data_IF_774146601572
#
_entry.id   IF_774146601572
#
_cell.length_a   1.000
_cell.length_b   1.000
_cell.length_c   1.000
_cell.angle_alpha   90.00
_cell.angle_beta   90.00
_cell.angle_gamma   90.00
#
_symmetry.space_group_name_H-M   'P 1'
#
loop_
_entity.id
_entity.type
_entity.pdbx_description
1 polymer ?
#
# COMPACT_ATOMS: atom_id res chain seq x y z
N UNK A 1 -6.28 19.30 -47.44
CA UNK A 1 -6.91 19.49 -46.44
C UNK A 1 -8.09 19.57 -45.46
N UNK A 2 -8.85 20.89 -45.97
CA UNK A 2 -9.90 21.26 -45.52
C UNK A 2 -11.23 20.58 -45.91
N UNK A 3 -10.89 19.69 -47.00
CA UNK A 3 -12.27 19.37 -47.20
C UNK A 3 -12.51 17.80 -46.31
N UNK A 4 -12.17 16.67 -46.17
CA UNK A 4 -12.04 15.63 -45.41
C UNK A 4 -12.47 16.19 -44.12
N UNK A 5 -12.02 17.22 -43.30
CA UNK A 5 -12.64 17.63 -42.11
C UNK A 5 -14.17 18.57 -42.26
N UNK A 6 -14.71 18.81 -43.15
CA UNK A 6 -15.83 19.38 -44.07
C UNK A 6 -17.36 18.09 -44.04
N UNK A 7 -16.07 16.82 -44.32
CA UNK A 7 -17.58 15.61 -44.19
C UNK A 7 -17.70 14.86 -42.89
N UNK A 8 -16.50 14.97 -42.15
CA UNK A 8 -16.77 14.84 -40.74
C UNK A 8 -17.29 15.15 -39.41
N UNK A 9 -17.40 16.38 -39.64
CA UNK A 9 -18.24 17.30 -39.03
C UNK A 9 -19.94 16.65 -38.73
N UNK A 10 -20.31 16.18 -39.97
CA UNK A 10 -21.95 14.89 -39.28
C UNK A 10 -21.31 14.33 -38.53
N UNK A 11 -20.83 13.73 -38.13
CA UNK A 11 -20.47 12.33 -37.36
C UNK A 11 -19.28 12.37 -36.30
N UNK A 12 -19.51 14.15 -36.05
CA UNK A 12 -18.85 14.57 -34.43
C UNK A 12 -18.75 13.63 -33.50
N UNK A 13 -20.30 13.42 -33.10
CA UNK A 13 -20.49 12.80 -32.16
C UNK A 13 -20.04 11.39 -32.32
N UNK A 14 -19.76 10.41 -33.09
CA UNK A 14 -19.20 9.21 -32.97
C UNK A 14 -17.82 9.37 -32.88
N UNK A 15 -17.31 10.46 -33.39
CA UNK A 15 -15.71 10.90 -33.32
C UNK A 15 -15.52 10.98 -31.54
N UNK A 16 -16.46 11.54 -30.95
CA UNK A 16 -16.57 11.69 -29.21
C UNK A 16 -16.57 10.22 -28.41
N UNK A 17 -17.58 9.74 -29.01
CA UNK A 17 -18.15 7.82 -28.75
C UNK A 17 -16.63 6.88 -28.80
N UNK A 18 -16.04 6.74 -29.67
CA UNK A 18 -14.55 6.67 -30.56
C UNK A 18 -13.13 7.36 -29.66
N UNK A 19 -13.40 8.65 -29.28
CA UNK A 19 -12.25 9.04 -28.15
C UNK A 19 -12.54 8.81 -27.12
N UNK A 20 -13.65 8.86 -26.66
CA UNK A 20 -14.23 8.46 -25.13
C UNK A 20 -13.51 6.91 -25.05
N UNK A 21 -14.16 5.63 -25.92
CA UNK A 21 -13.56 4.43 -25.60
C UNK A 21 -11.64 4.41 -26.15
N UNK A 22 -11.40 5.36 -27.04
CA UNK A 22 -10.14 4.90 -26.56
C UNK A 22 -9.23 5.66 -25.35
N UNK A 23 -9.80 6.43 -24.69
CA UNK A 23 -9.04 6.94 -23.54
C UNK A 23 -9.33 6.35 -22.44
N UNK A 24 -10.82 5.50 -22.48
CA UNK A 24 -10.86 4.62 -21.44
C UNK A 24 -10.16 3.36 -21.72
N UNK A 25 -10.03 2.67 -23.41
CA UNK A 25 -8.51 1.82 -23.05
C UNK A 25 -7.44 2.18 -22.90
N UNK A 26 -6.75 2.80 -22.82
CA UNK A 26 -5.72 3.81 -22.18
C UNK A 26 -5.65 4.05 -20.99
N UNK A 27 -7.00 3.97 -20.52
CA UNK A 27 -7.07 4.24 -19.11
C UNK A 27 -6.78 2.68 -18.53
N UNK A 28 -7.08 1.90 -18.59
CA UNK A 28 -7.54 0.67 -18.53
C UNK A 28 -5.78 0.34 -18.64
N UNK A 29 -4.64 0.35 -19.74
CA UNK A 29 -3.73 -0.41 -19.91
C UNK A 29 -2.98 -0.05 -19.07
N UNK A 30 -2.76 1.36 -18.41
CA UNK A 30 -1.88 1.70 -17.81
C UNK A 30 -2.63 1.55 -15.76
N UNK A 31 -3.95 0.92 -15.34
CA UNK A 31 -4.82 0.06 -14.24
C UNK A 31 -3.87 -0.58 -14.19
N UNK A 32 -3.82 -1.83 -14.97
CA UNK A 32 -3.67 -3.48 -14.69
C UNK A 32 -2.39 -3.71 -14.73
N UNK A 33 -0.90 -3.06 -15.00
CA UNK A 33 0.23 -3.25 -13.76
C UNK A 33 0.31 -2.60 -12.68
N UNK A 34 -0.58 -1.33 -12.48
CA UNK A 34 -0.30 -0.63 -11.38
C UNK A 34 -1.27 -1.92 -9.71
N UNK A 35 -2.66 -2.47 -10.37
CA UNK A 35 -3.13 -3.49 -9.55
C UNK A 35 -2.39 -4.83 -9.48
N UNK A 36 -1.56 -5.10 -10.35
CA UNK A 36 -0.63 -6.05 -10.53
C UNK A 36 0.27 -5.92 -9.45
N UNK A 37 1.05 -4.89 -8.96
CA UNK A 37 1.80 -4.11 -8.44
C UNK A 37 1.20 -4.30 -6.97
N UNK A 38 0.25 -3.47 -6.52
CA UNK A 38 -0.64 -3.73 -5.61
C UNK A 38 -0.92 -5.20 -5.14
N UNK A 39 -1.46 -6.13 -5.73
CA UNK A 39 -1.38 -7.82 -5.43
C UNK A 39 -0.29 -8.03 -4.81
N UNK A 40 0.69 -7.76 -5.35
CA UNK A 40 2.23 -8.36 -4.97
C UNK A 40 2.74 -7.48 -4.10
N UNK A 41 2.68 -6.00 -3.52
CA UNK A 41 3.27 -5.25 -2.37
C UNK A 41 2.00 -5.21 -1.49
N UNK A 42 1.21 -5.06 -1.56
CA UNK A 42 -0.11 -4.92 -0.49
C UNK A 42 -0.34 -7.03 -0.49
N UNK A 43 -1.25 -7.01 -1.52
CA UNK A 43 -1.58 -8.15 -0.86
C UNK A 43 -0.74 -9.71 -0.65
N UNK A 44 0.42 -9.74 -1.41
CA UNK A 44 0.74 -10.32 -0.78
C UNK A 44 2.07 -10.23 0.23
N UNK A 45 3.27 -9.21 -0.11
CA UNK A 45 4.22 -8.49 1.08
C UNK A 45 3.49 -8.22 2.47
N UNK A 46 2.22 -7.51 2.22
CA UNK A 46 1.83 -6.96 3.36
C UNK A 46 0.46 -7.56 4.05
N UNK A 47 0.37 -8.66 3.83
CA UNK A 47 -0.94 -9.52 3.37
C UNK A 47 -1.98 -8.63 3.65
N UNK A 48 -2.74 -7.86 2.50
CA UNK A 48 -3.26 -7.38 2.60
C UNK A 48 -3.85 -6.21 3.71
N UNK A 49 -2.84 -5.64 4.43
CA UNK A 49 -2.62 -4.08 5.06
C UNK A 49 -1.54 -3.51 4.35
N UNK A 50 -3.06 -1.78 4.18
CA UNK A 50 -1.99 -0.63 3.33
C UNK A 50 -1.56 0.06 4.26
N UNK A 51 -2.29 0.46 5.49
CA UNK A 51 -1.75 1.45 5.91
C UNK A 51 -0.90 0.87 7.11
N UNK A 52 0.06 1.43 8.25
CA UNK A 52 0.67 1.47 8.86
C UNK A 52 -0.05 1.28 10.37
N UNK A 53 -1.40 1.97 10.77
CA UNK A 53 -2.04 1.63 11.47
C UNK A 53 -3.06 0.47 11.27
N UNK A 54 -2.68 -0.06 12.56
CA UNK A 54 -3.61 -1.88 12.81
C UNK A 54 -4.90 -1.40 12.86
N UNK A 55 -5.90 -2.17 12.76
CA UNK A 55 -7.34 -2.13 12.89
C UNK A 55 -7.82 -2.21 14.02
N UNK A 56 -7.57 -3.49 14.60
CA UNK A 56 -7.45 -3.31 16.11
C UNK A 56 -6.13 -3.69 16.99
N UNK A 57 -6.01 -3.16 18.14
CA UNK A 57 -4.36 -3.18 18.81
C UNK A 57 -4.79 -3.70 20.18
N UNK A 58 -4.17 -4.72 21.07
CA UNK A 58 -3.87 -4.42 22.76
C UNK A 58 -4.19 -3.30 23.22
N UNK A 59 -4.44 -3.22 24.48
CA UNK A 59 -3.96 -1.66 25.68
C UNK A 59 -2.51 -1.61 25.87
N UNK A 60 -2.00 -2.99 25.24
CA UNK A 60 -0.10 -2.85 25.33
C UNK A 60 0.73 -2.01 23.96
N UNK A 61 -0.06 -3.01 23.11
CA UNK A 61 0.29 -2.34 21.53
C UNK A 61 0.05 -1.16 22.00
N UNK A 62 -1.04 -0.54 22.24
CA UNK A 62 -1.63 0.88 22.28
C UNK A 62 -0.84 2.14 22.65
N UNK A 63 -0.25 1.37 23.70
CA UNK A 63 0.64 2.35 24.77
C UNK A 63 2.13 2.11 23.92
N UNK A 64 2.38 0.70 23.51
CA UNK A 64 3.68 0.52 22.84
C UNK A 64 4.19 1.74 21.90
N UNK A 65 2.87 1.58 20.66
CA UNK A 65 2.81 2.90 19.87
C UNK A 65 3.29 3.89 19.89
N UNK A 66 2.85 4.81 21.20
CA UNK A 66 3.08 5.94 21.63
C UNK A 66 4.09 6.31 21.93
N UNK A 67 4.95 5.98 22.06
CA UNK A 67 6.17 5.70 23.14
C UNK A 67 7.09 6.70 22.75
N UNK A 68 7.30 7.02 20.83
CA UNK A 68 7.94 7.63 20.27
C UNK A 68 6.62 9.19 19.67
N UNK A 69 6.05 8.90 19.99
CA UNK A 69 5.40 10.04 19.58
C UNK A 69 5.28 11.62 20.29
N UNK A 70 5.37 12.46 19.62
CA UNK A 70 4.72 13.70 20.15
C UNK A 70 3.20 13.58 20.85
N UNK A 71 3.18 14.93 21.50
CA UNK A 71 1.86 15.12 22.43
C UNK A 71 0.78 15.03 21.45
N UNK A 72 1.15 16.14 20.38
CA UNK A 72 0.06 16.32 19.48
C UNK A 72 -0.25 15.03 18.27
N UNK A 73 0.72 14.12 18.39
CA UNK A 73 0.67 12.99 17.66
C UNK A 73 0.23 11.90 18.44
N UNK A 74 0.40 11.76 19.35
CA UNK A 74 0.05 10.92 20.87
C UNK A 74 -1.91 11.47 20.21
N UNK A 75 -2.19 12.37 20.23
CA UNK A 75 -3.73 13.05 20.07
C UNK A 75 -4.53 12.81 19.02
N UNK A 76 -3.96 12.87 18.23
CA UNK A 76 -4.25 12.69 16.82
C UNK A 76 -4.08 10.87 16.52
N UNK A 77 -3.27 10.25 16.59
CA UNK A 77 -3.40 8.70 16.91
C UNK A 77 -4.50 8.28 17.83
N UNK A 78 -4.84 9.12 18.72
CA UNK A 78 -5.69 8.32 19.88
C UNK A 78 -7.01 8.88 19.44
N UNK A 79 -7.52 9.74 18.88
CA UNK A 79 -8.52 10.11 17.95
C UNK A 79 -9.12 9.03 16.95
N UNK A 80 -8.28 8.62 16.09
CA UNK A 80 -8.21 7.49 15.38
C UNK A 80 -8.98 5.91 16.15
N UNK A 81 -8.86 6.03 17.22
CA UNK A 81 -9.44 4.74 18.07
C UNK A 81 -10.11 4.83 19.17
N UNK A 82 -11.28 4.14 19.22
CA UNK A 82 -12.42 3.89 20.17
C UNK A 82 -11.95 3.32 21.19
N UNK A 83 -12.19 3.72 22.32
CA UNK A 83 -12.16 3.18 23.82
C UNK A 83 -12.61 1.76 23.65
N UNK A 84 -12.07 0.98 24.64
CA UNK A 84 -11.59 -0.44 24.35
C UNK A 84 -13.08 -1.19 24.68
N UNK A 85 -13.46 -1.58 23.84
CA UNK A 85 -14.88 -2.76 24.06
C UNK A 85 -14.56 -3.76 25.22
N UNK A 86 -15.50 -4.51 25.39
CA UNK A 86 -15.71 -5.64 26.30
C UNK A 86 -14.60 -6.27 26.08
N UNK A 87 -13.81 -6.70 25.32
CA UNK A 87 -12.65 -7.50 24.88
C UNK A 87 -11.60 -6.89 25.41
N UNK A 88 -11.10 -5.33 25.90
CA UNK A 88 -10.34 -4.57 25.96
C UNK A 88 -9.22 -3.86 24.80
N UNK A 89 -9.65 -4.43 23.83
CA UNK A 89 -8.88 -3.47 22.37
C UNK A 89 -9.78 -2.11 21.85
N UNK A 90 -8.64 -1.60 21.50
CA UNK A 90 -8.99 -0.51 20.56
C UNK A 90 -9.52 -1.06 19.05
N UNK A 91 -10.17 -0.23 18.70
CA UNK A 91 -10.59 -0.63 17.28
C UNK A 91 -10.56 0.85 16.20
N UNK A 92 -9.87 0.82 15.46
CA UNK A 92 -10.05 1.98 14.32
C UNK A 92 -10.84 2.53 13.90
N UNK A 93 -11.03 3.61 14.19
CA UNK A 93 -12.53 4.36 13.34
C UNK A 93 -12.40 5.50 13.03
N UNK A 94 -11.33 5.83 12.04
CA UNK A 94 -10.74 7.03 11.07
C UNK A 94 -11.17 6.63 9.81
N UNK A 95 -11.59 7.51 9.57
CA UNK A 95 -11.73 8.03 7.40
C UNK A 95 -10.57 6.92 6.92
N UNK A 96 -10.62 6.75 5.39
CA UNK A 96 -9.60 6.11 4.34
C UNK A 96 -8.89 7.48 3.88
N UNK A 97 -9.31 8.33 4.20
CA UNK A 97 -8.43 9.77 3.61
C UNK A 97 -7.81 9.68 4.80
N UNK A 98 -7.63 10.15 6.18
CA UNK A 98 -7.17 10.67 7.28
C UNK A 98 -6.08 9.46 7.32
N UNK A 99 -5.93 8.21 7.02
CA UNK A 99 -5.36 7.34 7.39
C UNK A 99 -3.81 7.36 6.74
N UNK A 100 -4.17 7.74 5.33
CA UNK A 100 -3.04 8.76 4.18
C UNK A 100 -2.01 9.63 4.94
N UNK A 101 -2.45 10.48 5.37
CA UNK A 101 -2.26 11.54 5.89
C UNK A 101 -1.48 11.55 7.30
N UNK A 102 -1.89 10.26 8.43
CA UNK A 102 -1.35 9.46 9.33
C UNK A 102 0.03 8.61 8.86
N UNK A 103 -0.54 7.60 7.88
CA UNK A 103 0.78 7.09 7.61
C UNK A 103 2.18 8.09 7.31
N UNK A 104 2.27 9.17 6.85
CA UNK A 104 2.94 9.89 6.66
C UNK A 104 3.63 10.39 7.98
N UNK A 105 2.52 10.73 8.56
CA UNK A 105 3.26 11.44 9.64
C UNK A 105 3.70 10.62 11.01
N UNK A 106 3.63 9.67 11.09
CA UNK A 106 3.66 8.57 11.99
C UNK A 106 4.52 7.28 11.64
N UNK A 107 4.82 7.37 10.36
CA UNK A 107 5.71 6.79 10.25
C UNK A 107 7.32 6.10 10.82
N UNK A 108 7.68 7.13 10.92
CA UNK A 108 8.80 7.64 11.78
C UNK A 108 8.62 6.92 13.35
N UNK A 109 7.63 7.56 14.00
CA UNK A 109 7.39 7.01 16.07
C UNK A 109 7.24 5.08 15.42
N UNK A 110 6.30 5.14 14.36
CA UNK A 110 5.90 3.81 14.22
C UNK A 110 6.90 2.58 14.27
N UNK A 111 8.11 3.14 13.23
CA UNK A 111 8.85 2.09 12.44
C UNK A 111 10.32 2.13 13.87
N UNK A 112 10.34 3.20 14.56
CA UNK A 112 10.88 3.13 15.81
C UNK A 112 10.33 1.90 17.12
N UNK A 113 8.82 1.99 16.87
CA UNK A 113 9.07 1.46 18.16
C UNK A 113 8.82 -0.64 17.63
N UNK A 114 8.92 -0.50 16.36
CA UNK A 114 8.91 -1.74 15.76
C UNK A 114 10.41 -2.32 15.66
N UNK A 115 11.63 -1.39 15.18
CA UNK A 115 12.53 -1.61 15.45
C UNK A 115 13.09 -2.36 17.07
N UNK A 116 12.27 -1.23 17.72
CA UNK A 116 12.92 -2.09 19.21
C UNK A 116 11.77 -3.23 19.29
N UNK A 117 11.31 -3.41 19.38
CA UNK A 117 10.20 -4.67 19.62
C UNK A 117 11.07 -5.81 18.81
N UNK A 118 11.85 -5.74 17.53
CA UNK A 118 12.80 -6.56 17.30
C UNK A 118 13.79 -7.15 18.21
N UNK A 119 14.32 -6.02 18.87
CA UNK A 119 15.69 -6.23 19.61
C UNK A 119 15.40 -7.30 20.72
N UNK A 120 15.70 -8.14 20.53
CA UNK A 120 15.62 -9.56 21.87
C UNK A 120 16.09 -8.69 23.22
N UNK A 121 15.75 -8.72 24.33
CA UNK A 121 15.70 -8.61 25.37
C UNK A 121 17.49 -8.93 25.78
N UNK A 122 18.06 -10.18 24.74
CA UNK A 122 19.48 -10.71 24.99
C UNK A 122 20.52 -9.83 24.25
N UNK A 123 19.85 -9.05 23.23
CA UNK A 123 20.46 -8.27 22.38
C UNK A 123 21.02 -6.22 23.04
N UNK A 124 20.04 -6.49 24.25
CA UNK A 124 20.39 -4.88 24.73
C UNK A 124 21.65 -5.72 25.87
N UNK A 125 22.58 -6.25 25.25
CA UNK A 125 23.66 -6.16 26.24
C UNK A 125 24.09 -4.41 26.42
N UNK A 126 24.14 -3.97 27.30
CA UNK A 126 24.91 -2.62 27.96
C UNK A 126 25.87 -1.61 27.36
N UNK A 127 26.35 -2.61 26.20
CA UNK A 127 27.33 -1.87 25.28
C UNK A 127 26.88 -1.35 23.74
N UNK A 128 25.87 -2.12 23.67
CA UNK A 128 25.52 -1.84 21.93
C UNK A 128 24.74 -0.53 21.84
N UNK A 129 23.99 -0.55 23.05
CA UNK A 129 23.36 1.34 23.51
C UNK A 129 23.72 2.38 23.90
N UNK A 130 24.77 2.10 24.10
CA UNK A 130 25.79 3.15 24.65
C UNK A 130 26.08 4.40 23.77
N UNK A 131 25.76 3.91 22.35
CA UNK A 131 26.21 4.96 21.69
C UNK A 131 25.42 6.45 22.01
N UNK A 132 25.78 6.93 22.49
CA UNK A 132 26.13 8.76 23.25
C UNK A 132 24.51 8.98 22.65
N UNK A 133 23.86 8.86 23.67
CA UNK A 133 22.39 9.32 23.31
C UNK A 133 22.06 10.51 24.18
N UNK A 134 23.21 11.72 25.09
CA UNK A 134 23.08 12.28 25.84
C UNK A 134 24.25 13.25 25.58
N UNK A 135 23.83 14.60 24.96
CA UNK A 135 25.02 15.72 24.80
C UNK A 135 26.24 15.42 26.71
N UNK A 136 25.60 14.87 27.41
CA UNK A 136 26.48 14.80 28.90
C UNK A 136 27.22 13.59 29.09
N UNK A 137 26.80 12.51 28.63
CA UNK A 137 27.56 11.11 28.54
C UNK A 137 27.08 10.54 29.80
N UNK A 138 26.03 10.16 30.29
CA UNK A 138 25.11 9.63 30.73
C UNK A 138 24.38 8.94 30.51
N UNK A 139 24.61 7.39 31.26
CA UNK A 139 24.12 6.09 30.79
C UNK A 139 23.03 6.35 31.77
N UNK A 140 21.86 6.44 30.41
CA UNK A 140 20.82 6.17 30.87
C UNK A 140 20.20 4.77 30.96
N UNK A 141 19.35 4.05 31.96
CA UNK A 141 19.03 3.00 31.85
C UNK A 141 17.89 2.57 31.02
N UNK A 142 18.06 2.22 29.98
CA UNK A 142 16.94 1.87 29.03
C UNK A 142 15.62 1.77 29.51
N UNK A 143 15.42 0.78 30.36
CA UNK A 143 13.99 0.50 31.35
C UNK A 143 13.29 1.78 31.91
N UNK A 144 14.28 2.89 32.58
CA UNK A 144 14.17 4.32 32.74
C UNK A 144 13.40 4.91 31.91
N UNK A 145 14.07 5.36 30.68
CA UNK A 145 14.09 5.48 29.64
C UNK A 145 12.18 4.87 28.92
N UNK A 146 12.46 3.98 28.84
CA UNK A 146 10.76 3.20 28.63
C UNK A 146 10.39 3.74 29.31
N UNK A 147 10.26 3.68 30.72
CA UNK A 147 9.13 4.11 31.77
C UNK A 147 9.20 5.37 31.67
N UNK A 148 9.64 6.20 31.30
CA UNK A 148 9.50 7.50 31.51
C UNK A 148 8.87 8.15 29.79
N UNK A 149 9.12 7.43 28.64
CA UNK A 149 8.17 7.49 27.71
C UNK A 149 7.12 6.72 27.56
N UNK A 150 6.62 5.93 28.23
CA UNK A 150 5.36 5.15 28.49
C UNK A 150 4.24 6.36 29.73
N UNK A 151 5.12 6.99 30.61
CA UNK A 151 4.37 7.81 31.44
C UNK A 151 4.42 9.11 30.95
N UNK A 152 4.81 9.78 29.87
CA UNK A 152 4.86 11.02 29.21
C UNK A 152 6.01 11.94 29.71
N UNK A 153 6.41 12.06 30.42
CA UNK A 153 7.39 12.77 31.09
C UNK A 153 8.45 12.78 30.43
N UNK A 154 8.79 12.90 29.35
CA UNK A 154 9.62 12.90 27.82
C UNK A 154 9.05 14.13 27.72
N UNK A 155 9.76 15.73 27.35
CA UNK A 155 8.88 16.71 26.72
C UNK A 155 9.51 16.29 25.15
N UNK A 156 8.65 16.49 24.37
CA UNK A 156 8.56 17.01 22.85
C UNK A 156 9.97 17.14 22.25
N UNK A 157 10.71 18.25 22.82
CA UNK A 157 11.92 18.31 21.99
C UNK A 157 13.07 17.56 22.24
N UNK A 158 12.77 16.32 23.68
CA UNK A 158 13.75 15.87 23.68
C UNK A 158 13.14 14.27 22.08
N UNK A 159 11.99 14.16 22.67
CA UNK A 159 11.65 12.87 21.53
C UNK A 159 12.13 13.50 20.27
N UNK A 160 11.85 14.31 19.90
CA UNK A 160 12.36 15.17 18.31
C UNK A 160 13.82 14.89 18.11
N UNK A 161 14.26 15.24 19.16
CA UNK A 161 15.81 15.00 19.34
C UNK A 161 16.41 13.50 19.33
N UNK A 162 15.62 12.77 19.85
CA UNK A 162 15.97 11.08 19.58
C UNK A 162 15.55 10.88 18.30
N UNK A 163 14.52 11.06 17.53
CA UNK A 163 14.09 11.02 16.26
C UNK A 163 15.06 11.58 15.29
N UNK A 164 15.49 12.78 15.35
CA UNK A 164 16.14 13.28 14.53
C UNK A 164 17.96 12.09 14.28
N UNK A 165 18.89 11.88 15.42
CA UNK A 165 19.42 11.08 15.66
C UNK A 165 19.06 9.79 14.87
N UNK A 166 18.00 9.23 15.00
CA UNK A 166 17.76 7.76 14.32
C UNK A 166 17.22 7.83 12.60
N UNK A 167 16.58 9.34 12.64
CA UNK A 167 16.28 10.13 10.89
C UNK A 167 17.37 9.85 9.87
N UNK A 168 18.64 9.95 10.19
CA UNK A 168 19.71 9.61 9.05
C UNK A 168 19.99 8.55 8.84
N UNK A 169 19.58 7.66 9.69
CA UNK A 169 19.42 6.06 9.38
C UNK A 169 18.23 5.61 8.55
N UNK A 170 17.25 6.24 8.98
CA UNK A 170 16.20 5.49 8.31
C UNK A 170 16.39 6.65 6.85
N UNK A 171 16.42 7.57 6.26
CA UNK A 171 16.56 7.98 5.24
C UNK A 171 17.72 7.48 4.36
N UNK A 172 18.18 6.55 4.84
CA UNK A 172 19.28 5.68 4.07
C UNK A 172 18.50 4.82 3.34
N UNK A 173 17.71 3.85 4.40
CA UNK A 173 16.28 2.67 4.05
C UNK A 173 15.82 2.73 2.54
N UNK A 174 15.21 4.51 2.59
CA UNK A 174 14.11 4.36 1.65
C UNK A 174 12.63 4.24 1.77
N UNK A 175 11.81 5.13 1.48
CA UNK A 175 10.42 5.53 2.32
C UNK A 175 9.71 4.20 2.00
N UNK A 176 9.67 3.38 1.28
CA UNK A 176 9.28 2.06 0.68
C UNK A 176 9.33 0.79 1.60
N UNK A 177 10.05 0.96 1.98
CA UNK A 177 11.02 -0.11 3.46
C UNK A 177 10.45 0.12 4.78
N UNK A 178 10.89 1.50 4.75
CA UNK A 178 9.83 2.07 6.04
C UNK A 178 8.54 1.76 5.93
N UNK A 179 7.66 2.17 5.38
CA UNK A 179 6.42 1.44 5.40
C UNK A 179 6.18 0.14 5.10
N UNK A 180 6.71 -0.43 5.03
CA UNK A 180 6.71 -1.96 5.25
C UNK A 180 7.02 -2.18 6.71
N UNK A 181 7.41 -1.57 6.77
CA UNK A 181 7.95 -2.16 8.24
C UNK A 181 7.30 -1.51 9.07
N UNK A 182 6.68 -0.45 8.86
CA UNK A 182 4.80 0.24 10.07
C UNK A 182 4.44 -0.80 9.49
N UNK A 183 4.32 -1.01 7.98
CA UNK A 183 2.63 -2.49 7.95
C UNK A 183 2.94 -3.38 8.30
N UNK A 184 4.27 -4.26 8.64
CA UNK A 184 4.57 -5.26 9.55
C UNK A 184 4.50 -4.98 11.00
N UNK A 185 4.77 -4.21 11.43
CA UNK A 185 4.12 -3.59 13.03
C UNK A 185 2.64 -3.75 12.84
N UNK A 186 2.13 -3.50 12.20
CA UNK A 186 0.39 -3.00 12.46
C UNK A 186 -0.37 -4.59 12.55
N UNK A 187 0.33 -5.23 11.26
CA UNK A 187 0.24 -6.82 10.96
C UNK A 187 0.72 -7.52 12.41
N UNK A 188 1.40 -7.07 13.06
CA UNK A 188 1.76 -7.92 14.45
C UNK A 188 1.23 -7.55 15.71
N UNK A 189 0.72 -6.21 15.95
CA UNK A 189 -0.59 -5.58 16.34
C UNK A 189 -2.11 -6.72 16.23
N UNK A 190 -2.78 -6.10 14.95
CA UNK A 190 -4.00 -7.11 14.29
C UNK A 190 -3.72 -8.72 15.03
N UNK A 191 -2.70 -9.52 14.65
CA UNK A 191 -2.45 -10.54 15.08
C UNK A 191 -2.64 -10.74 17.02
N UNK A 192 -1.65 -9.80 17.53
CA UNK A 192 -1.75 -9.69 19.12
C UNK A 192 -3.24 -9.50 19.72
N UNK A 193 -3.86 -8.84 18.83
CA UNK A 193 -5.53 -8.52 19.16
C UNK A 193 -6.66 -9.51 18.57
N UNK A 194 -5.84 -10.40 17.77
CA UNK A 194 -6.80 -11.75 17.47
C UNK A 194 -7.60 -11.46 16.56
N UNK A 195 -7.43 -10.69 15.22
CA UNK A 195 -7.80 -10.45 14.12
C UNK A 195 -7.17 -11.30 12.97
N UNK A 196 -8.27 -11.79 12.03
CA UNK A 196 -7.62 -12.70 11.19
C UNK A 196 -7.65 -11.90 9.94
N UNK A 197 -5.75 -12.09 9.70
CA UNK A 197 -5.10 -11.48 8.86
C UNK A 197 -5.12 -11.75 7.89
N UNK A 198 -5.34 -13.44 7.50
CA UNK A 198 -5.41 -14.01 6.56
C UNK A 198 -6.77 -13.71 5.87
N UNK A 199 -7.55 -13.70 6.44
CA UNK A 199 -8.97 -13.26 5.85
C UNK A 199 -8.75 -12.26 5.53
N UNK A 200 -8.07 -10.73 6.01
CA UNK A 200 -8.47 -9.79 5.61
C UNK A 200 -7.38 -9.77 3.98
N UNK A 201 -6.59 -10.65 3.96
CA UNK A 201 -5.59 -10.63 2.61
C UNK A 201 -6.11 -11.23 2.10
N UNK A 202 -7.02 -12.31 2.30
CA UNK A 202 -7.75 -12.92 1.42
C UNK A 202 -8.73 -12.32 0.32
N UNK A 203 -9.89 -11.39 1.23
CA UNK A 203 -10.51 -10.30 0.83
C UNK A 203 -9.80 -9.57 -0.31
N UNK A 204 -8.69 -9.21 0.46
CA UNK A 204 -7.95 -7.64 -0.41
C UNK A 204 -7.04 -8.76 -1.96
N UNK A 205 -7.09 -9.68 -1.86
CA UNK A 205 -6.43 -10.39 -2.94
C UNK A 205 -7.90 -10.34 -4.12
N UNK A 206 -9.12 -10.76 -3.65
CA UNK A 206 -10.08 -11.70 -3.77
C UNK A 206 -10.78 -9.86 -4.45
N UNK A 207 -10.77 -8.87 -4.32
CA UNK A 207 -11.29 -7.63 -4.22
C UNK A 207 -10.78 -6.73 -5.15
N UNK A 208 -9.28 -6.92 -4.88
CA UNK A 208 -8.18 -6.58 -6.16
C UNK A 208 -8.40 -7.16 -7.79
N UNK A 209 -7.85 -8.59 -7.43
CA UNK A 209 -8.57 -9.45 -8.88
C UNK A 209 -9.42 -9.26 -9.12
N UNK A 210 -10.76 -8.98 -8.48
CA UNK A 210 -12.20 -9.03 -9.54
C UNK A 210 -12.23 -7.63 -9.74
N UNK A 211 -11.28 -6.73 -9.62
CA UNK A 211 -11.25 -4.99 -9.72
C UNK A 211 -10.17 -5.18 -11.67
N UNK A 212 -9.14 -6.12 -11.42
CA UNK A 212 -8.34 -6.59 -12.67
C UNK A 212 -9.35 -7.46 -13.69
N UNK A 213 -9.72 -8.02 -13.12
CA UNK A 213 -10.80 -8.60 -14.59
C UNK A 213 -11.91 -7.71 -14.85
N UNK A 214 -12.28 -7.30 -14.12
CA UNK A 214 -13.26 -6.49 -14.00
C UNK A 214 -12.78 -5.42 -15.73
N UNK A 215 -11.26 -4.71 -15.38
CA UNK A 215 -10.75 -4.07 -16.54
C UNK A 215 -10.30 -4.91 -17.61
N UNK A 216 -10.09 -5.51 -17.65
CA UNK A 216 -9.91 -6.56 -18.23
C UNK A 216 -10.86 -6.99 -19.43
N UNK A 217 -11.64 -6.85 -18.64
CA UNK A 217 -13.26 -7.57 -19.49
C UNK A 217 -13.65 -6.27 -20.55
N UNK A 218 -13.61 -5.25 -19.91
CA UNK A 218 -13.50 -4.18 -20.36
C UNK A 218 -13.24 -3.70 -21.82
N UNK A 219 -11.99 -3.67 -21.09
CA UNK A 219 -11.13 -4.03 -22.56
C UNK A 219 -11.32 -4.72 -24.03
N UNK A 220 -11.89 -6.14 -23.36
CA UNK A 220 -12.27 -7.05 -24.37
C UNK A 220 -13.37 -6.58 -25.46
N UNK A 221 -14.45 -6.01 -24.26
CA UNK A 221 -15.48 -5.49 -25.07
C UNK A 221 -15.52 -4.31 -25.99
N UNK A 222 -14.43 -3.20 -25.50
CA UNK A 222 -14.22 -2.09 -26.03
C UNK A 222 -13.30 -2.96 -27.56
N UNK A 223 -12.66 -3.65 -28.02
CA UNK A 223 -11.71 -4.30 -28.93
C UNK A 223 -12.95 -5.09 -29.90
N UNK A 224 -13.89 -5.29 -29.32
CA UNK A 224 -14.84 -6.05 -29.86
C UNK A 224 -16.01 -5.10 -30.28
N UNK A 225 -16.47 -4.22 -29.70
CA UNK A 225 -17.69 -3.34 -30.40
C UNK A 225 -16.63 -2.03 -31.04
N UNK A 226 -15.88 -1.78 -31.28
CA UNK A 226 -15.37 -0.73 -31.90
C UNK A 226 -15.06 -1.18 -33.25
N UNK A 227 -14.33 -2.38 -33.80
CA UNK A 227 -14.67 -2.71 -35.15
C UNK A 227 -15.61 -3.17 -36.17
N UNK A 228 -16.82 -3.74 -34.65
CA UNK A 228 -18.30 -4.12 -35.62
C UNK A 228 -19.33 -2.90 -35.84
N UNK A 229 -18.61 -1.55 -35.26
CA UNK A 229 -19.18 -0.88 -35.48
C UNK A 229 -18.50 -0.06 -36.77
N UNK A 230 -17.31 0.00 -37.02
CA UNK A 230 -17.01 0.42 -37.92
C UNK A 230 -17.38 -0.21 -39.93
N UNK A 231 -17.19 -1.41 -39.69
CA UNK A 231 -18.44 -2.35 -40.88
C UNK A 231 -19.67 -3.45 -40.07
N UNK A 232 -20.57 -3.76 -40.42
CA UNK A 232 -21.32 -4.73 -40.37
C UNK A 232 -21.33 -6.09 -40.54
N UNK A 233 -20.46 -5.79 -42.01
CA UNK A 233 -20.07 -6.92 -42.67
C UNK A 233 -18.82 -7.49 -42.57
N UNK A 234 -17.75 -6.46 -42.03
CA UNK A 234 -16.41 -7.01 -41.70
C UNK A 234 -16.09 -7.19 -40.35
N UNK A 235 -16.75 -7.22 -39.47
CA UNK A 235 -16.86 -6.98 -37.81
C UNK A 235 -16.56 -8.85 -37.47
N UNK A 236 -17.73 -9.65 -38.05
CA UNK A 236 -16.80 -11.05 -37.80
C UNK A 236 -15.88 -11.51 -38.30
N UNK A 237 -15.21 -11.17 -39.28
CA UNK A 237 -13.92 -10.97 -40.00
C UNK A 237 -12.43 -10.95 -39.21
N UNK A 238 -12.76 -9.69 -38.95
CA UNK A 238 -12.14 -9.14 -37.63
C UNK A 238 -11.94 -9.84 -36.07
N UNK A 239 -13.09 -10.28 -35.68
CA UNK A 239 -13.53 -11.39 -34.20
C UNK A 239 -12.92 -12.50 -34.61
N UNK A 240 -12.92 -13.26 -35.97
CA UNK A 240 -11.78 -14.47 -36.50
C UNK A 240 -10.68 -14.13 -36.79
N UNK A 241 -10.19 -12.97 -37.09
CA UNK A 241 -8.80 -12.87 -37.24
C UNK A 241 -7.95 -12.46 -35.71
N UNK A 242 -8.48 -11.58 -34.85
CA UNK A 242 -8.69 -11.56 -33.33
C UNK A 242 -7.79 -12.62 -32.69
N UNK A 243 -8.96 -13.71 -32.95
CA UNK A 243 -9.02 -15.63 -32.43
C UNK A 243 -7.55 -16.08 -32.78
N UNK A 244 -7.59 -15.72 -34.49
CA UNK A 244 -6.39 -16.47 -35.03
C UNK A 244 -5.40 -15.94 -34.13
N UNK A 245 -5.06 -14.87 -34.03
CA UNK A 245 -3.77 -14.14 -33.78
C UNK A 245 -3.97 -14.58 -32.45
N UNK A 246 -4.47 -14.82 -31.45
CA UNK A 246 -3.94 -15.58 -29.99
C UNK A 246 -4.02 -16.49 -29.82
N UNK A 247 -4.33 -17.24 -30.80
CA UNK A 247 -4.52 -19.19 -31.05
C UNK A 247 -2.83 -19.43 -31.58
N UNK A 248 -2.28 -18.68 -32.03
CA UNK A 248 -0.96 -18.93 -32.88
C UNK A 248 0.23 -18.32 -31.83
N UNK A 249 0.82 -18.72 -30.70
CA UNK A 249 1.88 -18.03 -30.37
C UNK A 249 3.19 -19.02 -30.75
N UNK A 250 2.84 -20.45 -30.38
CA UNK A 250 3.70 -21.33 -29.92
C UNK A 250 3.98 -22.51 -31.24
N UNK A 251 3.32 -22.97 -31.71
CA UNK A 251 3.63 -23.11 -33.27
C UNK A 251 4.49 -22.68 -34.02
N UNK A 252 4.73 -21.49 -34.26
CA UNK A 252 5.74 -21.11 -35.27
C UNK A 252 6.99 -21.00 -34.88
N UNK A 253 7.08 -20.94 -33.70
CA UNK A 253 8.51 -21.19 -33.13
C UNK A 253 9.14 -22.78 -33.73
N UNK A 254 8.42 -23.42 -33.81
CA UNK A 254 8.41 -25.24 -33.75
C UNK A 254 9.13 -25.56 -35.40
N UNK A 255 8.60 -24.36 -36.11
CA UNK A 255 8.65 -24.87 -37.80
C UNK A 255 10.22 -23.93 -38.14
N UNK A 256 10.29 -22.99 -37.69
CA UNK A 256 11.60 -22.29 -37.90
C UNK A 256 12.73 -23.38 -37.41
N UNK A 257 12.84 -23.86 -36.99
CA UNK A 257 13.73 -24.30 -35.82
C UNK A 257 14.46 -26.09 -37.00
N UNK A 258 13.58 -26.58 -38.43
CA UNK A 258 13.52 -27.64 -38.43
C UNK A 258 14.19 -27.65 -39.98
N UNK A 259 15.07 -26.76 -40.37
CA UNK A 259 15.49 -26.51 -41.62
C UNK A 259 17.02 -26.42 -41.02
N UNK A 260 18.37 -27.03 -41.91
CA UNK A 260 19.66 -26.74 -41.49
C UNK A 260 19.42 -25.81 -42.75
#
# INVERSE_FOLDING_TARGET
>A
MGKIFKNMLPYWKWILVIVAFLAMQAFCDLSLPQYTSDIIDVGIMSSGVEHILPEEMTQEDFVSAQLFMTSREKKTFAACYKEPKKDGNYVRNCEEDTLDDMDESLLEPIVMVYQMSQMKESDIDEKAFTGKMGTDGTQVDMKQLMQALATGQVPDQQILEMRKQVSGQIDAIGSSTLKSMGVTYAISCDKNAGVDVDAIQKHYLWTTGAKMLGFALLMVMADIVLPVWEHPSDGICVIRHSAMLYSTPMQRWIIFQRHP
#
